data_IF_632955104226
#
_entry.id   IF_632955104226
#
_cell.length_a   1.000
_cell.length_b   1.000
_cell.length_c   1.000
_cell.angle_alpha   90.00
_cell.angle_beta   90.00
_cell.angle_gamma   90.00
#
_symmetry.space_group_name_H-M   'P 1'
#
loop_
_entity.id
_entity.type
_entity.pdbx_description
1 polymer ?
#
# COMPACT_ATOMS: atom_id res chain seq x y z
N UNK A 1 -18.88 7.53 -15.97
CA UNK A 1 -17.58 7.22 -16.73
C UNK A 1 -17.55 6.58 -15.32
N UNK A 2 -16.53 5.50 -15.37
CA UNK A 2 -16.22 4.48 -14.35
C UNK A 2 -14.56 4.30 -14.50
N UNK A 3 -14.10 4.49 -12.87
CA UNK A 3 -12.50 5.09 -12.56
C UNK A 3 -12.58 3.96 -11.67
N UNK A 4 -12.46 2.93 -11.80
CA UNK A 4 -11.38 1.79 -11.12
C UNK A 4 -10.39 2.06 -9.36
N UNK A 5 -10.71 1.94 -8.32
CA UNK A 5 -9.58 2.13 -7.03
C UNK A 5 -8.44 1.20 -7.65
N UNK A 6 -8.49 0.73 -8.23
CA UNK A 6 -7.49 -0.41 -7.85
C UNK A 6 -6.59 -1.17 -9.51
N UNK A 7 -5.69 -2.05 -9.59
CA UNK A 7 -5.31 -2.36 -10.66
C UNK A 7 -6.35 -3.39 -11.00
N UNK A 8 -7.02 -3.80 -12.35
CA UNK A 8 -8.13 -4.55 -12.73
C UNK A 8 -7.40 -6.24 -13.20
N UNK A 9 -7.96 -7.30 -13.01
CA UNK A 9 -7.50 -8.54 -13.16
C UNK A 9 -8.17 -8.39 -15.05
N UNK A 10 -7.18 -8.16 -15.87
CA UNK A 10 -8.01 -8.75 -17.46
C UNK A 10 -7.60 -10.32 -17.55
N UNK A 11 -8.99 -10.78 -17.86
CA UNK A 11 -9.17 -12.23 -18.31
C UNK A 11 -7.88 -12.58 -19.20
N UNK A 12 -7.31 -12.33 -19.70
CA UNK A 12 -6.03 -12.57 -20.49
C UNK A 12 -4.99 -12.76 -19.84
N UNK A 13 -4.82 -13.01 -18.47
CA UNK A 13 -3.70 -13.24 -17.69
C UNK A 13 -4.08 -14.73 -17.30
N UNK A 14 -4.91 -15.06 -17.26
CA UNK A 14 -5.47 -16.56 -16.57
C UNK A 14 -4.97 -17.44 -17.45
N UNK A 15 -5.07 -17.19 -19.07
CA UNK A 15 -4.78 -18.15 -20.21
C UNK A 15 -3.41 -18.30 -21.04
N UNK A 16 -2.62 -16.93 -20.22
CA UNK A 16 -1.45 -16.36 -21.17
C UNK A 16 -0.28 -17.53 -20.58
N UNK A 17 0.62 -17.56 -21.33
CA UNK A 17 2.19 -18.44 -20.74
C UNK A 17 2.23 -17.30 -20.02
N UNK A 18 3.69 -17.62 -19.19
CA UNK A 18 4.78 -16.84 -18.80
C UNK A 18 5.58 -15.88 -19.84
N UNK A 19 5.34 -14.84 -19.87
CA UNK A 19 6.26 -14.08 -20.82
C UNK A 19 7.45 -14.19 -20.76
N UNK A 20 8.63 -14.87 -19.93
CA UNK A 20 9.57 -15.10 -19.51
C UNK A 20 10.47 -14.01 -19.09
N UNK A 21 10.01 -12.58 -18.97
CA UNK A 21 10.06 -11.56 -18.15
C UNK A 21 10.71 -12.12 -16.71
N UNK A 22 11.92 -11.53 -16.59
CA UNK A 22 12.67 -11.72 -15.50
C UNK A 22 11.69 -10.85 -14.01
N UNK A 23 11.75 -11.69 -12.92
CA UNK A 23 10.90 -11.60 -11.78
C UNK A 23 11.94 -9.86 -11.49
N UNK A 24 11.10 -8.50 -11.29
CA UNK A 24 11.48 -7.83 -10.34
C UNK A 24 11.55 -7.73 -9.09
N UNK A 25 12.51 -7.51 -8.41
CA UNK A 25 12.52 -7.71 -6.86
C UNK A 25 11.07 -7.12 -6.40
N UNK A 26 10.89 -7.23 -5.31
CA UNK A 26 11.36 -8.66 -4.49
C UNK A 26 10.76 -10.29 -4.56
N UNK A 27 10.13 -10.11 -6.21
CA UNK A 27 9.37 -11.34 -6.22
C UNK A 27 10.97 -12.21 -6.79
N UNK A 28 11.75 -11.89 -7.24
CA UNK A 28 13.30 -12.70 -7.93
C UNK A 28 13.97 -12.89 -6.37
N UNK A 29 14.00 -12.24 -4.85
CA UNK A 29 14.60 -12.51 -3.97
C UNK A 29 14.68 -14.06 -3.23
N UNK A 30 15.65 -14.33 -2.60
CA UNK A 30 16.01 -15.53 -2.61
C UNK A 30 15.60 -16.01 -1.05
N UNK A 31 15.73 -15.01 -0.14
CA UNK A 31 15.00 -15.04 0.72
C UNK A 31 14.31 -14.62 1.29
N UNK A 32 13.17 -14.14 0.11
CA UNK A 32 11.46 -14.12 0.39
C UNK A 32 10.54 -14.98 1.31
N UNK A 33 9.58 -14.69 1.48
CA UNK A 33 8.46 -15.59 1.99
C UNK A 33 7.16 -14.91 1.40
N UNK A 34 6.16 -15.46 1.26
CA UNK A 34 4.80 -14.93 0.46
C UNK A 34 3.97 -15.27 1.35
N UNK A 35 3.26 -14.48 2.28
CA UNK A 35 2.10 -14.40 2.99
C UNK A 35 0.95 -14.24 2.10
N UNK A 36 -0.35 -14.46 2.75
CA UNK A 36 -1.60 -13.96 2.21
C UNK A 36 -1.46 -12.71 2.19
N UNK A 37 -1.05 -11.85 3.82
CA UNK A 37 -1.07 -10.54 3.44
C UNK A 37 -0.02 -9.89 4.16
N UNK A 38 0.84 -8.60 3.84
CA UNK A 38 1.81 -7.71 4.83
C UNK A 38 1.48 -7.77 6.18
N UNK A 39 0.47 -7.79 6.71
CA UNK A 39 0.11 -8.05 7.83
C UNK A 39 0.82 -8.75 8.80
N UNK A 40 1.07 -10.16 8.21
CA UNK A 40 1.12 -11.15 8.66
C UNK A 40 2.87 -11.88 7.85
N UNK A 41 3.14 -11.23 7.57
CA UNK A 41 4.30 -10.73 7.42
C UNK A 41 5.55 -9.96 8.16
N UNK A 42 4.68 -8.97 8.62
CA UNK A 42 4.75 -8.23 9.65
C UNK A 42 5.06 -8.70 10.84
N UNK A 43 3.81 -9.37 11.25
CA UNK A 43 3.42 -10.93 12.56
C UNK A 43 4.99 -11.56 12.66
N UNK A 44 4.86 -12.52 11.79
CA UNK A 44 5.68 -13.43 11.67
C UNK A 44 7.65 -12.57 11.59
N UNK A 45 7.74 -11.85 11.36
CA UNK A 45 8.92 -11.11 11.15
C UNK A 45 9.59 -11.23 12.59
N UNK A 46 8.24 -10.03 13.08
CA UNK A 46 9.01 -9.56 14.72
C UNK A 46 8.39 -11.04 15.50
N UNK A 47 7.79 -11.67 15.36
CA UNK A 47 7.44 -13.13 16.00
C UNK A 47 9.14 -14.04 16.28
N UNK A 48 9.99 -13.70 15.09
CA UNK A 48 10.86 -14.62 14.87
C UNK A 48 12.39 -13.86 15.20
N UNK A 49 12.12 -12.14 15.53
CA UNK A 49 13.01 -11.69 16.37
C UNK A 49 12.87 -11.25 17.28
N UNK A 50 11.91 -12.03 18.53
CA UNK A 50 11.88 -12.42 19.78
C UNK A 50 12.21 -11.37 20.51
N UNK A 51 11.15 -9.86 20.33
CA UNK A 51 11.41 -8.71 20.99
C UNK A 51 10.51 -9.21 22.56
N UNK A 52 11.82 -8.63 23.36
CA UNK A 52 11.40 -8.83 24.57
C UNK A 52 10.21 -7.39 25.15
N UNK A 53 9.78 -7.63 26.08
CA UNK A 53 9.03 -6.19 26.65
C UNK A 53 8.94 -4.90 26.60
N UNK A 54 10.30 -4.77 27.14
CA UNK A 54 11.04 -4.01 27.14
C UNK A 54 11.64 -3.32 25.95
N UNK A 55 11.65 -4.18 25.16
CA UNK A 55 12.56 -3.50 23.64
C UNK A 55 11.71 -2.70 22.51
N UNK A 56 12.01 -1.66 21.80
CA UNK A 56 11.14 -0.64 21.82
C UNK A 56 11.42 -0.74 20.26
N UNK A 57 10.57 -0.40 19.33
CA UNK A 57 10.57 -0.40 18.11
C UNK A 57 10.15 1.26 17.92
N UNK A 58 10.90 1.91 16.91
CA UNK A 58 10.46 3.28 16.81
C UNK A 58 9.20 3.29 15.34
N UNK A 59 8.09 3.52 15.30
CA UNK A 59 7.13 3.32 13.98
C UNK A 59 6.51 5.21 13.64
N UNK A 60 6.52 5.36 12.41
CA UNK A 60 5.79 6.72 12.17
C UNK A 60 4.14 6.85 12.70
N UNK A 61 4.36 7.77 13.49
CA UNK A 61 2.95 8.52 13.49
C UNK A 61 1.77 8.37 12.81
N UNK A 62 2.32 8.27 10.97
CA UNK A 62 1.15 8.47 10.00
C UNK A 62 1.25 6.88 9.67
N UNK A 63 0.55 6.30 10.19
CA UNK A 63 0.49 5.08 9.11
C UNK A 63 -0.51 4.43 9.26
N UNK A 64 -1.02 2.77 8.89
CA UNK A 64 -2.52 2.26 8.36
C UNK A 64 -3.40 1.60 9.33
N UNK A 65 -2.73 1.77 10.67
CA UNK A 65 -2.89 0.80 11.55
C UNK A 65 -2.69 -0.63 12.19
N UNK A 66 -2.78 -1.37 10.60
CA UNK A 66 -2.55 -3.05 10.73
C UNK A 66 -1.02 -3.06 10.99
N UNK A 67 0.37 -2.45 10.30
CA UNK A 67 1.00 -3.05 11.07
C UNK A 67 1.36 -2.70 12.45
N UNK A 68 1.09 -1.39 12.96
CA UNK A 68 1.31 -1.59 14.75
C UNK A 68 0.36 -2.59 15.06
N UNK A 69 -0.96 -3.27 15.18
CA UNK A 69 -1.63 -4.13 15.47
C UNK A 69 -0.70 -5.39 15.39
N UNK A 70 -0.36 -5.69 13.97
CA UNK A 70 1.15 -6.71 14.23
C UNK A 70 2.19 -6.87 14.35
N UNK A 71 2.77 -5.45 15.16
CA UNK A 71 3.90 -5.46 15.76
C UNK A 71 3.50 -5.80 17.07
N UNK A 72 2.51 -5.42 17.45
CA UNK A 72 2.15 -5.15 19.40
C UNK A 72 1.58 -6.32 19.55
N UNK A 73 0.79 -7.52 18.28
CA UNK A 73 0.58 -9.16 18.62
C UNK A 73 1.72 -9.58 18.80
N UNK A 74 2.91 -9.19 18.21
CA UNK A 74 3.97 -10.28 18.20
C UNK A 74 4.64 -10.13 19.13
N UNK A 75 4.26 -8.97 20.38
CA UNK A 75 4.78 -8.48 21.58
C UNK A 75 6.06 -7.32 22.01
N UNK A 76 6.47 -6.71 20.73
CA UNK A 76 7.10 -5.82 20.71
C UNK A 76 6.36 -4.36 21.20
N UNK A 77 7.10 -3.47 21.81
CA UNK A 77 6.41 -2.31 22.48
C UNK A 77 6.79 -1.05 21.50
N UNK A 78 6.06 -0.28 21.14
CA UNK A 78 6.27 0.78 20.25
C UNK A 78 6.67 2.03 20.98
N UNK A 79 6.95 3.09 20.31
CA UNK A 79 7.48 4.31 20.38
C UNK A 79 7.08 5.06 18.66
N UNK A 80 6.12 6.10 19.20
CA UNK A 80 5.58 6.85 17.59
C UNK A 80 6.85 7.83 17.83
N UNK A 81 7.45 7.97 16.14
CA UNK A 81 7.99 9.30 15.99
C UNK A 81 7.32 9.95 15.00
N UNK A 82 7.45 11.45 14.88
CA UNK A 82 6.87 12.24 13.85
C UNK A 82 7.21 12.15 12.60
N UNK A 83 5.61 12.38 11.78
CA UNK A 83 6.01 12.58 10.20
C UNK A 83 5.45 13.82 9.86
N UNK A 84 6.29 15.04 8.91
CA UNK A 84 5.71 15.71 8.34
C UNK A 84 4.86 15.90 7.56
N UNK A 85 4.51 16.95 6.85
CA UNK A 85 3.22 17.24 6.30
C UNK A 85 3.85 16.85 4.64
N UNK A 86 5.04 16.57 4.70
CA UNK A 86 6.05 16.11 3.22
C UNK A 86 5.99 14.85 3.11
N UNK A 87 5.48 13.87 4.27
CA UNK A 87 5.58 12.86 4.09
C UNK A 87 7.20 12.25 4.95
N UNK A 88 7.86 13.30 4.99
CA UNK A 88 9.13 12.40 5.67
C UNK A 88 9.44 12.57 7.14
N UNK A 89 9.95 11.43 8.38
CA UNK A 89 9.96 11.91 8.87
C UNK A 89 11.01 13.21 9.56
N UNK A 90 10.50 13.46 10.82
CA UNK A 90 11.43 14.45 11.67
C UNK A 90 12.54 13.98 12.28
N UNK A 91 14.20 14.19 11.79
CA UNK A 91 15.03 12.96 12.25
C UNK A 91 15.68 13.59 13.40
N UNK A 92 15.13 14.71 14.02
CA UNK A 92 15.98 15.67 15.07
C UNK A 92 14.98 14.80 16.72
N UNK A 93 13.32 14.82 15.99
CA UNK A 93 12.44 13.45 16.87
C UNK A 93 13.42 12.23 16.90
N UNK A 94 13.68 11.74 15.76
CA UNK A 94 14.07 10.20 15.86
C UNK A 94 15.47 10.68 16.43
N UNK A 95 16.08 11.29 16.57
CA UNK A 95 17.44 11.24 17.48
C UNK A 95 17.40 11.36 19.10
N UNK A 96 16.41 11.91 18.65
CA UNK A 96 16.18 12.67 20.92
C UNK A 96 15.43 10.95 20.85
N UNK A 97 14.46 10.13 20.29
CA UNK A 97 13.96 8.81 20.80
C UNK A 97 14.94 7.88 20.53
N UNK A 98 15.86 8.06 20.04
CA UNK A 98 17.01 6.79 20.05
C UNK A 98 17.69 6.82 21.37
N UNK A 99 17.85 8.20 22.23
CA UNK A 99 18.48 7.52 24.04
C UNK A 99 17.43 6.59 24.69
N UNK A 100 16.45 6.30 23.93
CA UNK A 100 15.64 5.51 24.64
C UNK A 100 16.16 4.06 24.27
N UNK A 101 17.15 3.55 23.70
CA UNK A 101 17.86 2.42 23.39
C UNK A 101 17.16 1.27 22.20
N UNK A 102 16.17 1.94 20.99
CA UNK A 102 15.56 1.08 20.40
C UNK A 102 16.26 0.36 19.67
N UNK A 103 15.43 -1.09 19.32
CA UNK A 103 16.07 -2.09 18.78
C UNK A 103 16.34 -1.92 17.30
N UNK A 104 14.82 -1.46 16.74
CA UNK A 104 14.24 -1.37 15.75
C UNK A 104 13.76 -0.10 15.04
N UNK A 105 13.99 0.36 14.02
CA UNK A 105 13.37 1.20 13.15
C UNK A 105 12.43 0.94 12.07
N UNK A 106 11.41 1.36 12.09
CA UNK A 106 10.09 0.71 11.24
C UNK A 106 9.82 2.17 10.07
N UNK A 107 10.35 1.86 8.88
CA UNK A 107 9.81 3.04 8.14
C UNK A 107 8.95 2.80 7.60
N UNK A 108 7.92 3.88 6.45
CA UNK A 108 6.81 3.33 5.72
C UNK A 108 7.78 3.92 4.42
N UNK A 109 7.48 3.70 3.61
CA UNK A 109 7.90 4.51 2.02
C UNK A 109 6.29 4.39 1.38
N UNK A 110 6.11 5.83 1.42
CA UNK A 110 4.69 6.61 1.30
C UNK A 110 4.89 6.45 -0.18
N UNK A 111 3.26 6.13 -0.50
CA UNK A 111 2.51 6.58 -1.67
C UNK A 111 3.20 6.45 -3.14
N UNK A 112 4.87 5.75 -2.77
CA UNK A 112 6.08 5.26 -3.76
C UNK A 112 7.24 6.17 -3.80
N UNK A 113 7.34 7.10 -2.90
CA UNK A 113 8.44 7.86 -2.52
C UNK A 113 9.19 7.17 -1.70
N UNK A 114 10.40 7.13 -1.68
CA UNK A 114 11.36 6.54 -0.96
C UNK A 114 11.90 7.45 0.31
N UNK A 115 11.71 7.01 1.41
CA UNK A 115 12.24 7.76 2.51
C UNK A 115 13.94 8.08 2.85
N UNK A 116 14.62 9.20 3.26
CA UNK A 116 15.70 10.01 3.25
C UNK A 116 16.80 8.49 3.64
N UNK A 117 16.69 7.79 3.04
CA UNK A 117 17.26 6.46 3.22
C UNK A 117 19.34 6.69 3.98
N UNK A 118 19.68 7.25 3.14
CA UNK A 118 21.66 7.88 3.67
C UNK A 118 21.51 8.17 5.15
N UNK A 119 20.37 9.04 5.56
CA UNK A 119 20.23 9.71 6.80
C UNK A 119 20.18 8.36 7.72
N UNK A 120 18.27 7.60 7.41
CA UNK A 120 18.03 6.56 8.18
C UNK A 120 18.67 5.30 8.86
N UNK A 121 19.67 5.55 7.68
CA UNK A 121 20.85 4.26 7.26
C UNK A 121 21.92 4.19 9.01
N UNK A 122 22.52 5.70 8.38
CA UNK A 122 22.97 6.25 9.26
C UNK A 122 22.95 6.34 10.70
N UNK A 123 21.68 6.66 10.78
CA UNK A 123 20.52 6.87 12.21
C UNK A 123 21.21 5.33 12.88
N UNK A 124 20.33 4.00 12.17
CA UNK A 124 20.52 2.28 12.64
C UNK A 124 21.76 2.47 12.66
N UNK A 125 22.93 2.49 11.80
CA UNK A 125 24.03 2.10 12.13
C UNK A 125 24.80 2.81 13.10
N UNK A 126 24.69 4.12 13.70
CA UNK A 126 24.86 4.81 14.95
C UNK A 126 24.58 4.09 16.03
N UNK A 127 23.16 3.75 15.99
CA UNK A 127 22.48 3.41 17.54
C UNK A 127 22.38 1.82 17.48
N UNK A 128 22.80 1.14 16.51
CA UNK A 128 22.97 -0.47 16.67
C UNK A 128 21.88 -1.35 16.10
N UNK A 129 20.47 -0.29 15.54
CA UNK A 129 19.01 -0.69 15.43
C UNK A 129 19.47 -1.17 13.98
N UNK A 130 18.10 -2.52 14.12
CA UNK A 130 17.69 -3.22 13.14
C UNK A 130 17.16 -2.10 12.36
N UNK A 131 16.96 -1.83 10.89
CA UNK A 131 16.07 -0.96 9.82
C UNK A 131 14.99 -2.21 8.98
N UNK A 132 13.50 -1.92 9.09
CA UNK A 132 12.61 -2.41 8.20
C UNK A 132 12.37 -1.43 7.52
N UNK A 133 12.07 -1.60 6.45
CA UNK A 133 11.08 -1.35 5.08
C UNK A 133 9.99 -1.62 4.78
N UNK A 134 9.22 -0.73 5.29
CA UNK A 134 7.97 -1.26 4.68
C UNK A 134 7.44 -0.40 3.56
N UNK A 135 7.35 -1.40 2.23
CA UNK A 135 7.46 -1.09 1.22
C UNK A 135 6.48 -1.45 0.50
N UNK A 136 5.54 -1.31 1.72
CA UNK A 136 3.44 -1.79 0.68
C UNK A 136 3.01 -0.79 -0.08
N UNK A 137 3.48 0.29 -0.04
CA UNK A 137 2.84 1.46 -1.11
C UNK A 137 3.95 2.04 -2.12
N UNK A 138 4.74 0.99 -1.78
CA UNK A 138 5.67 1.31 -2.85
C UNK A 138 6.80 0.45 -3.66
N UNK A 139 6.40 -1.08 -4.30
CA UNK A 139 6.47 -1.50 -4.97
C UNK A 139 6.61 -0.99 -6.20
N UNK A 140 8.08 -1.30 -7.16
CA UNK A 140 8.79 -0.83 -8.36
C UNK A 140 9.74 0.18 -8.05
N UNK A 141 9.59 1.01 -6.95
CA UNK A 141 10.09 2.05 -6.74
C UNK A 141 11.26 1.41 -6.35
N UNK A 142 12.37 2.90 -6.64
CA UNK A 142 13.86 2.85 -6.74
C UNK A 142 14.31 3.95 -5.88
N UNK A 143 15.33 3.81 -5.17
CA UNK A 143 16.24 5.45 -4.95
C UNK A 143 17.86 5.25 -5.26
N UNK A 144 18.23 6.36 -6.17
CA UNK A 144 19.76 6.41 -6.66
C UNK A 144 20.10 5.04 -7.67
N UNK A 145 19.11 4.66 -8.35
CA UNK A 145 18.85 3.16 -9.35
C UNK A 145 18.91 2.31 -8.43
N UNK A 146 19.01 2.24 -7.26
CA UNK A 146 18.76 0.79 -6.39
C UNK A 146 17.44 0.94 -6.09
N UNK A 147 16.85 -0.92 -5.95
CA UNK A 147 15.50 -1.26 -5.44
C UNK A 147 14.92 -0.34 -3.89
N UNK A 148 14.32 -0.14 -3.48
CA UNK A 148 13.85 -0.15 -2.25
C UNK A 148 14.06 -2.16 -1.63
N UNK A 149 14.73 -1.47 -0.44
CA UNK A 149 14.75 -2.87 0.63
C UNK A 149 16.64 -3.09 0.48
N UNK A 150 16.93 -2.39 -0.48
CA UNK A 150 18.97 -2.79 0.03
C UNK A 150 19.07 -2.04 1.21
N UNK A 151 18.35 -0.90 1.91
CA UNK A 151 19.02 -0.62 2.88
C UNK A 151 18.55 -1.10 4.00
N UNK A 152 17.61 -1.77 4.32
CA UNK A 152 17.38 -2.38 5.96
C UNK A 152 17.78 -3.55 5.84
N UNK A 153 17.35 -3.92 7.16
CA UNK A 153 17.36 -5.69 7.63
C UNK A 153 16.88 -6.51 6.99
N UNK A 154 15.41 -6.12 6.65
CA UNK A 154 14.24 -6.60 6.45
C UNK A 154 13.17 -5.31 5.77
N UNK A 155 12.68 -6.13 4.33
CA UNK A 155 11.49 -5.40 3.75
C UNK A 155 10.31 -6.11 3.36
N UNK A 156 9.02 -5.45 3.70
CA UNK A 156 7.87 -6.13 3.70
C UNK A 156 6.91 -5.19 2.31
N UNK A 157 6.81 -5.79 1.91
CA UNK A 157 5.81 -5.61 0.06
C UNK A 157 4.29 -6.20 0.60
N UNK A 158 3.40 -5.50 -0.22
CA UNK A 158 2.03 -5.53 -0.62
C UNK A 158 1.30 -5.52 -2.21
N UNK A 159 1.77 -6.80 -2.31
CA UNK A 159 1.91 -7.02 -4.33
C UNK A 159 0.26 -6.70 -4.92
N UNK A 160 -1.13 -7.14 -4.09
CA UNK A 160 -2.13 -6.70 -4.60
C UNK A 160 -2.77 -4.86 -4.24
N UNK A 161 -1.81 -4.14 -3.82
CA UNK A 161 -1.24 -2.32 -4.15
C UNK A 161 -1.17 -2.13 -5.34
N UNK A 162 -0.30 -2.84 -6.09
CA UNK A 162 -0.11 -2.39 -7.27
C UNK A 162 -0.25 -3.65 -8.49
N UNK A 163 -0.16 -4.71 -8.16
CA UNK A 163 -0.59 -5.44 -9.39
C UNK A 163 -2.22 -6.27 -8.87
N UNK A 164 -2.97 -6.63 -10.57
CA UNK A 164 -3.86 -7.02 -10.18
C UNK A 164 -4.17 -8.77 -9.89
N UNK A 165 -3.56 -9.01 -8.40
CA UNK A 165 -3.85 -10.29 -7.61
C UNK A 165 -4.51 -10.18 -6.93
N UNK A 166 -5.06 -11.55 -6.32
CA UNK A 166 -5.61 -11.86 -5.37
C UNK A 166 -5.81 -11.54 -4.00
N UNK A 167 -4.40 -11.75 -3.98
CA UNK A 167 -3.57 -11.42 -2.88
C UNK A 167 -2.21 -11.32 -2.68
N UNK A 168 -1.51 -11.62 -1.40
CA UNK A 168 -0.02 -11.13 -1.44
C UNK A 168 0.86 -10.38 -0.86
N UNK A 169 1.43 -10.79 0.54
CA UNK A 169 2.47 -9.80 1.32
C UNK A 169 3.97 -10.82 0.92
N UNK A 170 4.70 -10.04 0.96
CA UNK A 170 6.13 -10.24 0.69
C UNK A 170 7.23 -10.09 1.36
N UNK A 171 7.76 -10.73 2.55
CA UNK A 171 8.86 -10.08 3.10
C UNK A 171 10.21 -11.04 3.12
N UNK A 172 11.20 -10.00 3.05
CA UNK A 172 12.39 -9.86 2.47
C UNK A 172 13.05 -10.08 3.29
N UNK A 173 14.39 -11.30 3.85
CA UNK A 173 15.33 -11.08 4.61
C UNK A 173 17.00 -10.80 4.11
N UNK A 174 17.15 -9.71 4.23
CA UNK A 174 18.81 -9.27 3.83
C UNK A 174 19.79 -9.33 4.25
N UNK A 175 19.87 -9.24 5.94
CA UNK A 175 21.30 -9.98 6.31
C UNK A 175 21.31 -11.59 6.79
N UNK A 176 20.54 -12.43 6.24
CA UNK A 176 20.16 -13.81 6.49
C UNK A 176 18.97 -14.31 7.13
N UNK A 177 18.75 -15.54 6.88
CA UNK A 177 17.71 -16.05 7.02
C UNK A 177 17.79 -16.62 8.89
N UNK A 178 16.39 -15.94 9.36
CA UNK A 178 16.17 -16.22 10.63
C UNK A 178 15.68 -17.75 10.81
N UNK A 179 16.63 -18.25 11.57
CA UNK A 179 16.05 -19.98 11.43
C UNK A 179 14.59 -20.04 11.83
N UNK A 180 13.75 -19.23 12.92
CA UNK A 180 12.28 -19.48 13.23
C UNK A 180 11.73 -19.34 11.97
N UNK A 181 12.00 -18.35 10.97
CA UNK A 181 11.16 -17.72 9.58
C UNK A 181 11.47 -19.31 8.61
N UNK A 182 12.87 -19.43 8.53
CA UNK A 182 13.56 -20.79 8.11
C UNK A 182 12.48 -22.25 8.07
N UNK A 183 11.82 -22.00 9.23
CA UNK A 183 11.36 -23.31 9.89
C UNK A 183 9.65 -23.39 9.46
N UNK A 184 9.27 -21.82 9.44
CA UNK A 184 7.73 -21.51 8.96
C UNK A 184 7.17 -22.56 7.95
N UNK A 185 6.02 -23.09 8.09
CA UNK A 185 5.29 -23.22 7.00
C UNK A 185 4.34 -23.31 7.02
N UNK A 186 3.87 -22.20 6.04
CA UNK A 186 2.88 -21.69 5.15
C UNK A 186 1.93 -22.67 5.12
N UNK A 187 0.27 -22.40 5.60
CA UNK A 187 -0.62 -22.99 5.19
C UNK A 187 -1.10 -22.32 3.57
N UNK A 188 -2.01 -23.53 2.64
CA UNK A 188 -2.19 -23.11 1.61
C UNK A 188 -3.60 -22.07 1.69
N UNK A 189 -3.65 -21.14 1.07
CA UNK A 189 -4.63 -19.99 1.22
C UNK A 189 -5.91 -20.85 0.41
N UNK A 190 -6.77 -20.66 1.00
CA UNK A 190 -8.83 -20.66 0.62
C UNK A 190 -8.61 -20.33 -0.74
N UNK A 191 -9.20 -21.65 -1.94
CA UNK A 191 -9.54 -21.45 -2.78
C UNK A 191 -11.41 -20.57 -2.78
N UNK A 192 -12.13 -20.62 -2.62
CA UNK A 192 -12.82 -19.69 -2.67
C UNK A 192 -12.53 -18.38 -2.13
N UNK A 193 -12.25 -17.82 -0.98
CA UNK A 193 -11.22 -16.53 -1.11
C UNK A 193 -10.25 -16.37 -2.19
N UNK A 194 -9.54 -16.67 -2.95
CA UNK A 194 -8.82 -16.27 -4.03
C UNK A 194 -10.26 -16.54 -5.27
N UNK A 195 -10.76 -17.14 -5.30
CA UNK A 195 -11.82 -17.20 -6.64
C UNK A 195 -12.61 -16.00 -6.69
N UNK A 196 -13.31 -16.05 -5.37
CA UNK A 196 -13.73 -14.48 -5.33
C UNK A 196 -13.65 -13.39 -5.44
N UNK A 197 -12.07 -13.12 -5.11
CA UNK A 197 -11.20 -11.96 -5.59
C UNK A 197 -11.19 -11.69 -6.87
N UNK A 198 -10.82 -13.13 -7.20
CA UNK A 198 -10.15 -13.11 -8.77
C UNK A 198 -11.68 -12.51 -9.59
N UNK A 199 -12.48 -12.93 -9.31
CA UNK A 199 -13.96 -12.94 -10.07
C UNK A 199 -14.14 -11.13 -9.57
N UNK A 200 -13.98 -10.75 -8.33
CA UNK A 200 -14.33 -8.90 -7.94
C UNK A 200 -13.14 -8.27 -8.86
N UNK A 201 -12.18 -8.81 -9.15
CA UNK A 201 -11.00 -7.74 -9.97
C UNK A 201 -11.26 -7.93 -11.58
N UNK A 202 -11.70 -8.80 -11.83
CA UNK A 202 -12.26 -9.64 -13.44
C UNK A 202 -13.74 -8.32 -13.55
N UNK A 203 -14.43 -8.52 -12.69
CA UNK A 203 -15.78 -7.89 -12.72
C UNK A 203 -15.25 -5.78 -12.77
N UNK A 204 -14.20 -5.69 -11.66
CA UNK A 204 -14.28 -4.18 -11.99
C UNK A 204 -13.33 -3.82 -13.17
N UNK A 205 -12.38 -5.15 -14.29
CA UNK A 205 -11.93 -5.05 -15.63
C UNK A 205 -13.12 -4.29 -16.52
N UNK A 206 -14.15 -5.53 -16.29
CA UNK A 206 -14.87 -5.38 -17.35
C UNK A 206 -16.00 -4.32 -17.38
N UNK A 207 -16.53 -3.86 -15.90
CA UNK A 207 -17.13 -2.17 -15.23
C UNK A 207 -16.19 -1.27 -16.03
N UNK A 208 -15.22 -1.37 -15.96
CA UNK A 208 -13.85 0.12 -16.47
C UNK A 208 -14.07 0.27 -17.65
N UNK A 209 -14.52 -0.89 -18.60
CA UNK A 209 -14.55 -0.52 -19.96
C UNK A 209 -15.66 -1.00 -20.76
N UNK A 210 -16.89 -0.98 -19.72
CA UNK A 210 -18.00 -0.95 -20.49
C UNK A 210 -19.42 0.50 -20.08
N UNK A 211 -19.11 1.17 -21.74
CA UNK A 211 -19.49 2.28 -20.86
C UNK A 211 -20.96 2.19 -21.21
N UNK A 212 -21.74 1.94 -19.95
CA UNK A 212 -23.43 2.02 -19.75
C UNK A 212 -24.30 1.05 -18.98
N UNK A 213 -23.18 -0.14 -18.86
CA UNK A 213 -23.41 -1.45 -18.40
C UNK A 213 -23.20 -1.81 -17.11
N UNK A 214 -22.50 -0.68 -16.36
CA UNK A 214 -22.12 -1.08 -15.27
C UNK A 214 -23.31 -0.71 -13.98
N UNK A 215 -24.51 -0.28 -14.06
CA UNK A 215 -25.48 -0.41 -13.17
C UNK A 215 -25.57 -2.16 -12.88
N UNK A 216 -26.19 -2.79 -14.02
CA UNK A 216 -26.41 -4.40 -13.94
C UNK A 216 -25.00 -5.13 -13.45
N UNK A 217 -24.09 -4.63 -13.57
CA UNK A 217 -22.70 -5.33 -12.85
C UNK A 217 -22.15 -4.93 -11.54
N UNK A 218 -22.68 -3.54 -11.27
CA UNK A 218 -22.83 -3.57 -10.15
C UNK A 218 -23.97 -4.10 -8.98
N UNK A 219 -25.13 -4.33 -9.58
CA UNK A 219 -26.12 -5.73 -9.14
C UNK A 219 -25.80 -6.95 -9.08
N UNK A 220 -24.95 -7.88 -10.02
CA UNK A 220 -24.61 -9.06 -9.78
C UNK A 220 -23.66 -9.06 -9.00
N UNK A 221 -22.75 -8.02 -8.81
CA UNK A 221 -21.63 -8.23 -7.53
C UNK A 221 -22.43 -8.43 -6.27
N UNK A 222 -23.77 -7.87 -6.27
CA UNK A 222 -24.44 -7.45 -4.86
C UNK A 222 -25.06 -9.16 -4.55
N UNK A 223 -25.67 -9.36 -5.47
CA UNK A 223 -26.08 -10.92 -5.50
C UNK A 223 -25.48 -11.63 -5.47
N UNK A 224 -24.12 -11.93 -5.72
CA UNK A 224 -23.41 -12.55 -5.33
C UNK A 224 -22.52 -12.66 -4.45
N UNK A 225 -22.30 -11.71 -3.88
CA UNK A 225 -22.24 -11.28 -2.42
C UNK A 225 -22.94 -11.77 -1.73
N UNK A 226 -24.67 -11.51 -1.48
CA UNK A 226 -25.68 -12.17 -0.79
C UNK A 226 -25.71 -13.69 -1.07
N UNK A 227 -25.31 -14.46 -2.18
CA UNK A 227 -25.29 -15.90 -2.43
C UNK A 227 -24.29 -16.57 -1.62
N UNK A 228 -23.19 -15.57 -1.67
CA UNK A 228 -22.05 -16.26 -1.15
C UNK A 228 -22.21 -16.32 0.14
N UNK A 229 -22.82 -15.36 1.20
CA UNK A 229 -23.18 -15.28 2.38
C UNK A 229 -24.32 -16.04 2.95
N UNK A 230 -25.05 -16.35 1.85
CA UNK A 230 -25.66 -17.93 2.59
C UNK A 230 -25.30 -18.77 2.45
N UNK A 231 -24.45 -19.29 1.76
CA UNK A 231 -23.46 -20.55 1.81
C UNK A 231 -22.38 -20.66 2.58
N UNK A 232 -23.00 -19.77 3.74
CA UNK A 232 -21.99 -19.80 4.35
C UNK A 232 -20.00 -19.43 4.21
N UNK A 233 -19.71 -18.88 2.97
CA UNK A 233 -18.06 -18.96 2.91
C UNK A 233 -18.09 -17.33 3.17
N UNK A 234 -17.10 -17.61 4.29
CA UNK A 234 -16.36 -16.39 4.81
C UNK A 234 -15.50 -16.10 3.94
N UNK A 235 -15.18 -15.78 3.27
CA UNK A 235 -13.77 -14.53 3.07
C UNK A 235 -13.12 -13.95 3.56
N UNK A 236 -11.65 -14.41 3.71
CA UNK A 236 -10.43 -13.85 4.01
C UNK A 236 -10.75 -12.44 3.41
N UNK A 237 -10.80 -11.21 4.01
CA UNK A 237 -10.58 -10.09 4.04
C UNK A 237 -9.23 -9.50 3.48
N UNK A 238 -8.85 -9.04 2.18
CA UNK A 238 -7.70 -7.77 1.90
C UNK A 238 -8.08 -6.84 1.99
N UNK A 239 -7.27 -6.36 2.34
CA UNK A 239 -7.21 -4.67 2.77
C UNK A 239 -8.25 -4.01 3.78
N UNK A 240 -8.85 -5.02 4.20
CA UNK A 240 -9.28 -4.14 6.07
C UNK A 240 -8.55 -4.08 6.87
N UNK A 241 -9.25 -2.86 8.21
CA UNK A 241 -8.13 -3.13 8.75
C UNK A 241 -8.65 -4.24 9.80
N UNK A 242 -8.11 -4.91 10.61
CA UNK A 242 -7.70 -5.76 11.35
C UNK A 242 -6.80 -6.78 11.77
N UNK A 243 -6.62 -7.46 12.71
CA UNK A 243 -5.44 -8.82 13.19
C UNK A 243 -6.25 -9.79 13.36
N UNK A 244 -6.17 -10.94 12.64
CA UNK A 244 -7.02 -12.16 13.18
C UNK A 244 -5.58 -13.27 13.54
N UNK A 245 -5.38 -13.73 14.25
CA UNK A 245 -4.53 -14.57 14.23
C UNK A 245 -4.52 -16.17 14.00
N UNK A 246 -6.18 -16.54 13.50
CA UNK A 246 -6.66 -17.82 13.01
C UNK A 246 -5.56 -17.68 11.02
N UNK A 247 -5.01 -16.55 10.97
CA UNK A 247 -4.89 -16.53 9.15
C UNK A 247 -3.38 -15.82 9.16
N UNK A 248 -2.62 -16.28 10.60
CA UNK A 248 -1.02 -15.31 10.64
C UNK A 248 -0.32 -16.38 9.74
N UNK A 249 -0.55 -17.77 9.62
CA UNK A 249 0.45 -18.86 8.80
C UNK A 249 0.09 -19.07 7.81
N UNK A 250 -1.12 -18.19 6.73
CA UNK A 250 -1.52 -18.63 5.87
C UNK A 250 -0.54 -17.56 4.39
N UNK A 251 -0.31 -18.60 3.06
CA UNK A 251 1.00 -18.16 2.85
C UNK A 251 -0.15 -17.17 1.39
N UNK A 252 0.76 -16.76 0.21
CA UNK A 252 -0.16 -16.24 -0.57
C UNK A 252 -0.48 -17.06 -1.52
N UNK A 253 -1.79 -17.10 -2.38
CA UNK A 253 -2.50 -17.97 -3.05
C UNK A 253 -1.40 -18.38 -4.65
N UNK A 254 -1.29 -19.63 -5.23
CA UNK A 254 -0.88 -20.28 -5.91
C UNK A 254 -0.86 -19.21 -7.30
N UNK A 255 -2.19 -18.94 -7.48
CA UNK A 255 -3.02 -18.39 -8.61
C UNK A 255 -1.79 -16.61 -8.46
N UNK A 256 -1.72 -16.41 -7.18
CA UNK A 256 -0.92 -15.14 -6.97
C UNK A 256 0.41 -14.93 -8.18
N UNK A 257 1.12 -15.84 -7.18
CA UNK A 257 1.84 -16.56 -7.62
C UNK A 257 2.57 -16.65 -8.87
N UNK A 258 1.07 -17.53 -9.75
CA UNK A 258 1.58 -17.82 -11.93
C UNK A 258 1.45 -16.55 -11.80
N UNK A 259 0.14 -15.30 -11.51
CA UNK A 259 0.25 -14.03 -11.99
C UNK A 259 1.64 -12.80 -12.35
N UNK A 260 2.29 -13.10 -10.90
CA UNK A 260 3.27 -12.81 -11.22
C UNK A 260 4.32 -12.82 -12.52
N UNK A 261 4.43 -14.21 -13.08
CA UNK A 261 5.03 -13.96 -14.64
C UNK A 261 4.26 -13.60 -15.44
N UNK A 262 3.19 -12.83 -15.37
CA UNK A 262 2.31 -12.09 -16.97
C UNK A 262 2.72 -10.97 -16.91
N UNK A 263 3.19 -10.21 -15.82
CA UNK A 263 3.24 -8.84 -15.99
C UNK A 263 4.53 -8.36 -16.70
N UNK A 264 3.99 -7.28 -17.12
CA UNK A 264 5.29 -6.17 -17.96
C UNK A 264 5.32 -5.05 -16.63
N UNK A 265 6.38 -5.18 -15.84
CA UNK A 265 6.50 -4.58 -14.99
C UNK A 265 7.47 -2.75 -15.05
N UNK A 266 8.00 -2.99 -16.79
CA UNK A 266 8.76 -1.83 -16.78
C UNK A 266 7.13 -1.26 -17.08
N UNK A 267 6.70 -1.63 -18.17
CA UNK A 267 5.33 -0.89 -18.98
C UNK A 267 4.61 -0.62 -17.79
N UNK A 268 4.13 -1.34 -16.52
CA UNK A 268 3.38 -0.59 -15.67
C UNK A 268 3.99 0.23 -14.53
N UNK A 269 5.70 0.60 -14.92
CA UNK A 269 5.83 1.46 -13.94
C UNK A 269 5.92 3.21 -14.94
N UNK A 270 6.45 2.81 -15.97
CA UNK A 270 6.19 3.58 -16.83
C UNK A 270 4.53 4.24 -17.36
N UNK A 271 3.88 3.69 -16.97
CA UNK A 271 2.00 3.78 -17.30
C UNK A 271 1.79 5.05 -16.40
N UNK A 272 1.90 4.14 -14.94
CA UNK A 272 1.87 5.23 -13.69
C UNK A 272 2.64 5.99 -13.57
N UNK A 273 3.79 6.29 -13.93
CA UNK A 273 4.07 7.99 -13.71
C UNK A 273 4.00 8.55 -15.13
N UNK A 274 3.36 8.23 -16.08
CA UNK A 274 2.55 8.87 -17.27
C UNK A 274 1.45 9.41 -16.21
N UNK A 275 0.73 9.06 -16.44
CA UNK A 275 -0.46 8.69 -15.80
C UNK A 275 -0.75 9.88 -14.52
N UNK A 276 0.73 9.78 -13.74
CA UNK A 276 0.73 10.83 -12.57
C UNK A 276 1.07 12.62 -13.32
N UNK A 277 2.13 12.21 -13.88
CA UNK A 277 2.50 13.92 -14.75
C UNK A 277 1.09 14.13 -15.56
N UNK A 278 0.66 13.61 -16.21
CA UNK A 278 -0.43 13.72 -16.70
C UNK A 278 -1.69 14.30 -16.50
N UNK A 279 -2.03 13.64 -15.31
CA UNK A 279 -3.30 14.37 -14.29
C UNK A 279 -2.90 15.60 -13.10
N UNK A 280 -1.47 15.64 -12.70
CA UNK A 280 -0.58 16.57 -12.14
C UNK A 280 -0.76 17.85 -12.89
N UNK A 281 -0.50 17.81 -14.09
CA UNK A 281 -0.68 18.96 -15.17
C UNK A 281 -1.76 19.71 -15.66
N UNK A 282 -2.93 18.47 -15.49
CA UNK A 282 -4.49 18.70 -15.48
C UNK A 282 -5.05 19.35 -14.32
N UNK A 283 -4.58 19.07 -13.48
CA UNK A 283 -4.70 19.66 -12.12
C UNK A 283 -4.34 20.77 -11.29
N UNK A 284 -3.17 21.58 -12.59
CA UNK A 284 -2.17 22.86 -12.20
C UNK A 284 -3.41 23.30 -11.97
N UNK A 285 -3.95 24.40 -10.64
CA UNK A 285 -4.14 25.59 -10.78
C UNK A 285 -5.63 25.86 -10.23
N UNK A 286 -6.01 24.11 -10.05
CA UNK A 286 -7.44 23.48 -9.80
C UNK A 286 -7.33 22.85 -8.48
N UNK A 287 -6.35 22.01 -7.89
CA UNK A 287 -6.26 21.15 -6.53
C UNK A 287 -4.52 21.72 -6.25
N UNK A 288 -4.85 21.42 -4.57
CA UNK A 288 -3.81 21.44 -3.85
C UNK A 288 -3.17 19.68 -4.26
N UNK A 289 -1.85 19.16 -4.68
CA UNK A 289 -1.02 18.28 -4.92
C UNK A 289 -0.37 18.53 -3.65
N UNK A 290 -0.10 17.41 -2.72
CA UNK A 290 0.67 16.76 -1.73
C UNK A 290 2.59 16.68 -2.12
N UNK A 291 2.49 16.35 -3.62
CA UNK A 291 3.60 16.18 -4.13
C UNK A 291 3.42 16.45 -5.45
N UNK A 292 4.69 17.17 -6.17
CA UNK A 292 4.65 17.79 -6.95
C UNK A 292 5.59 17.21 -8.11
N UNK A 293 7.26 16.91 -7.26
CA UNK A 293 8.20 15.97 -7.64
C UNK A 293 7.89 14.63 -8.19
N UNK A 294 8.36 14.60 -9.33
CA UNK A 294 8.58 12.62 -9.84
C UNK A 294 9.63 12.21 -9.94
N UNK A 295 10.41 12.12 -8.89
CA UNK A 295 12.01 12.15 -8.97
C UNK A 295 11.85 10.17 -9.94
N UNK A 296 13.26 10.22 -10.81
CA UNK A 296 13.54 9.15 -11.50
C UNK A 296 12.98 7.91 -11.20
N UNK A 297 13.26 7.12 -9.94
CA UNK A 297 13.00 5.90 -9.63
C UNK A 297 11.66 5.74 -8.96
N UNK A 298 10.49 6.78 -9.00
CA UNK A 298 9.99 6.66 -8.00
C UNK A 298 8.67 6.24 -8.87
N UNK A 299 8.29 5.00 -8.52
CA UNK A 299 6.59 4.28 -9.16
C UNK A 299 5.15 4.28 -8.03
N UNK A 300 4.77 5.96 -8.76
CA UNK A 300 3.76 6.49 -7.64
C UNK A 300 2.65 5.54 -7.54
N UNK A 301 2.39 5.06 -6.47
CA UNK A 301 1.05 4.56 -6.06
C UNK A 301 -0.57 4.76 -6.58
N UNK A 302 -0.07 6.29 -6.14
CA UNK A 302 -1.46 7.10 -6.48
C UNK A 302 -0.66 8.67 -6.55
N UNK A 303 -1.99 9.59 -7.37
CA UNK A 303 -1.71 11.05 -6.83
C UNK A 303 -2.22 11.29 -5.63
N UNK A 304 -1.52 11.70 -4.84
CA UNK A 304 -2.28 12.13 -3.57
C UNK A 304 -2.32 13.79 -3.47
N UNK A 305 -3.52 14.53 -3.32
CA UNK A 305 -4.35 15.97 -3.34
C UNK A 305 -4.37 16.22 -1.65
N UNK A 306 -3.98 17.37 -1.51
CA UNK A 306 -4.58 18.03 -0.49
C UNK A 306 -5.81 18.53 -0.40
N UNK A 307 -6.65 18.33 0.74
CA UNK A 307 -8.29 18.78 0.27
C UNK A 307 -8.64 19.46 1.45
N UNK A 308 -9.48 20.46 1.49
CA UNK A 308 -10.46 20.72 2.69
C UNK A 308 -10.82 19.40 3.76
N UNK A 309 -12.06 18.83 3.17
CA UNK A 309 -12.22 17.28 3.68
C UNK A 309 -12.41 16.48 2.77
N UNK A 310 -11.73 15.55 3.18
CA UNK A 310 -10.92 14.45 2.51
C UNK A 310 -12.16 13.37 2.36
N UNK A 311 -13.33 13.14 3.70
CA UNK A 311 -14.28 12.69 3.46
C UNK A 311 -15.26 13.07 2.36
N UNK A 312 -15.69 14.51 2.08
CA UNK A 312 -17.12 14.93 1.28
C UNK A 312 -15.92 15.20 0.14
N UNK A 313 -14.80 15.38 -0.17
CA UNK A 313 -14.05 15.54 -1.54
C UNK A 313 -14.10 13.69 -1.87
N UNK A 314 -13.82 12.70 -1.43
CA UNK A 314 -13.76 11.16 -1.46
C UNK A 314 -15.50 10.81 -2.26
N UNK A 315 -16.70 11.43 -0.87
CA UNK A 315 -17.58 11.14 -1.36
C UNK A 315 -18.54 11.31 -2.79
N UNK A 316 -18.05 12.77 -3.11
CA UNK A 316 -18.50 13.51 -4.70
C UNK A 316 -17.63 12.65 -5.70
N UNK A 317 -16.52 12.03 -5.40
CA UNK A 317 -16.08 11.57 -6.65
C UNK A 317 -16.63 10.34 -6.55
N UNK A 318 -16.62 9.89 -6.05
CA UNK A 318 -17.57 8.32 -5.67
C UNK A 318 -18.49 8.54 -6.18
N UNK A 319 -19.42 9.31 -6.48
CA UNK A 319 -21.19 9.24 -6.69
C UNK A 319 -20.76 9.55 -7.92
N UNK A 320 -19.35 10.14 -8.48
CA UNK A 320 -19.30 10.40 -10.04
C UNK A 320 -18.52 9.05 -10.81
N UNK A 321 -18.43 8.14 -9.81
CA UNK A 321 -17.87 6.48 -11.01
C UNK A 321 -16.49 7.07 -10.24
N UNK A 322 -16.12 7.37 -9.44
CA UNK A 322 -14.17 7.73 -9.49
C UNK A 322 -14.15 7.09 -7.83
N UNK A 323 -12.95 5.99 -8.14
CA UNK A 323 -12.41 5.75 -6.73
C UNK A 323 -11.34 5.69 -6.30
N UNK A 324 -11.38 7.59 -5.84
CA UNK A 324 -10.77 7.80 -4.64
C UNK A 324 -10.28 7.03 -3.77
N UNK A 325 -9.56 7.10 -2.90
CA UNK A 325 -8.86 6.33 -1.92
C UNK A 325 -8.75 7.49 -0.16
N UNK A 326 -9.41 7.26 0.78
CA UNK A 326 -9.30 7.44 2.36
C UNK A 326 -7.74 6.50 2.68
N UNK A 327 -7.28 7.03 2.56
CA UNK A 327 -6.30 6.02 3.38
C UNK A 327 -5.95 6.95 4.47
N UNK A 328 -5.59 5.80 5.52
CA UNK A 328 -5.25 5.70 6.73
C UNK A 328 -6.31 7.20 8.05
N UNK A 329 -7.19 6.68 7.88
CA UNK A 329 -8.69 7.58 8.82
C UNK A 329 -8.70 7.62 10.48
N UNK A 330 -8.28 5.83 10.47
CA UNK A 330 -8.01 5.95 11.63
C UNK A 330 -6.65 6.23 12.30
N UNK A 331 -6.54 7.32 13.84
CA UNK A 331 -5.34 7.07 14.50
C UNK A 331 -5.03 6.33 15.57
N UNK A 332 -3.90 6.08 15.50
CA UNK A 332 -3.19 5.46 17.51
C UNK A 332 -4.11 6.21 18.65
N UNK A 333 -4.37 5.70 19.50
CA UNK A 333 -4.69 6.50 20.90
C UNK A 333 -3.24 6.93 21.84
N UNK A 334 -1.96 5.94 21.32
CA UNK A 334 -0.72 6.73 21.60
C UNK A 334 -0.42 7.39 20.22
N UNK A 335 -1.11 8.52 19.73
CA UNK A 335 -0.92 9.35 18.82
C UNK A 335 -1.70 10.54 18.92
N UNK A 336 -1.97 11.05 20.19
CA UNK A 336 -2.76 12.45 20.17
C UNK A 336 -2.05 13.55 19.43
N UNK A 337 -3.02 14.17 19.06
CA UNK A 337 -3.21 15.70 18.14
C UNK A 337 -2.40 16.47 18.00
N UNK A 338 -2.42 16.75 19.24
CA UNK A 338 -1.95 17.64 20.47
C UNK A 338 -0.22 17.70 20.12
N UNK A 339 0.39 16.26 20.38
CA UNK A 339 1.59 16.06 19.99
C UNK A 339 1.85 15.37 18.77
N UNK A 340 1.05 15.54 17.63
CA UNK A 340 1.71 15.05 16.16
C UNK A 340 0.21 15.49 15.27
N UNK A 341 0.62 17.00 15.24
CA UNK A 341 -0.46 17.79 14.81
C UNK A 341 -0.41 17.39 12.87
N UNK A 342 0.73 17.10 12.24
CA UNK A 342 0.96 17.27 10.76
C UNK A 342 0.55 15.66 10.45
N UNK A 343 0.83 14.37 11.30
CA UNK A 343 -0.52 13.28 10.92
C UNK A 343 -1.55 13.44 11.17
N UNK A 344 -2.42 14.21 12.32
CA UNK A 344 -3.58 14.43 11.91
C UNK A 344 -3.93 15.35 11.13
N UNK A 345 -3.49 16.16 10.25
CA UNK A 345 -3.51 17.37 9.43
C UNK A 345 -3.81 15.70 8.08
N UNK A 346 -2.75 15.17 8.25
CA UNK A 346 -2.63 14.60 6.93
C UNK A 346 -3.83 13.65 6.80
N UNK A 347 -3.90 12.99 7.87
CA UNK A 347 -5.40 12.38 7.86
C UNK A 347 -6.51 13.05 7.30
N UNK A 348 -6.91 13.91 7.94
CA UNK A 348 -7.97 14.50 7.46
C UNK A 348 -8.05 15.49 6.47
N UNK A 349 -6.70 15.32 5.46
CA UNK A 349 -6.98 16.75 4.14
C UNK A 349 -5.80 15.77 3.27
N UNK A 350 -5.28 14.62 3.09
CA UNK A 350 -4.73 13.61 1.93
C UNK A 350 -5.95 12.93 1.43
N UNK A 351 -6.30 13.17 0.17
CA UNK A 351 -7.57 12.07 -0.62
C UNK A 351 -5.89 11.18 -1.61
N UNK A 352 -6.13 10.24 -1.84
CA UNK A 352 -5.76 9.69 -3.23
C UNK A 352 -6.61 9.37 -4.60
N UNK A 353 -5.95 9.66 -5.39
CA UNK A 353 -6.33 9.52 -6.66
C UNK A 353 -5.76 8.47 -8.11
N UNK A 354 -6.63 7.59 -8.11
CA UNK A 354 -6.34 6.52 -9.08
C UNK A 354 -5.86 6.99 -10.09
N UNK A 355 -4.80 6.44 -10.11
CA UNK A 355 -3.61 6.85 -11.36
C UNK A 355 -2.85 5.04 -12.28
N UNK A 356 -3.21 3.80 -11.42
CA UNK A 356 -2.83 3.00 -12.26
C UNK A 356 -2.53 2.29 -13.81
N UNK A 357 -1.88 1.64 -13.93
CA UNK A 357 -1.61 1.18 -15.27
C UNK A 357 -2.80 1.16 -16.40
N UNK A 358 -4.04 0.59 -15.23
CA UNK A 358 -5.36 0.33 -16.12
C UNK A 358 -6.16 1.16 -16.76
N UNK A 359 -5.56 2.70 -15.75
CA UNK A 359 -6.35 4.13 -16.11
C UNK A 359 -6.05 4.56 -17.43
N UNK A 360 -6.94 4.83 -18.16
CA UNK A 360 -6.47 5.56 -19.27
C UNK A 360 -6.63 6.96 -19.89
N UNK A 361 -6.24 7.83 -20.88
CA UNK A 361 -6.17 9.02 -20.70
C UNK A 361 -7.44 9.85 -20.64
N UNK A 362 -8.40 8.51 -21.15
CA UNK A 362 -10.07 9.12 -21.16
C UNK A 362 -10.62 9.54 -19.45
N UNK A 363 -9.89 8.36 -18.82
CA UNK A 363 -10.28 8.53 -17.49
C UNK A 363 -9.55 9.69 -16.75
N UNK A 364 -8.38 9.82 -16.99
CA UNK A 364 -7.37 10.98 -16.35
C UNK A 364 -8.15 12.29 -17.09
N UNK A 365 -8.95 12.36 -18.04
CA UNK A 365 -9.49 13.52 -18.58
C UNK A 365 -10.87 13.80 -17.53
N UNK A 366 -11.27 12.87 -17.50
CA UNK A 366 -12.81 12.47 -16.56
C UNK A 366 -12.49 12.82 -15.65
N UNK A 367 -11.64 12.28 -14.61
CA UNK A 367 -11.05 12.88 -13.33
C UNK A 367 -11.07 14.24 -13.31
N UNK A 368 -10.07 14.98 -13.98
CA UNK A 368 -9.99 16.45 -14.17
C UNK A 368 -11.14 16.88 -14.58
N UNK A 369 -12.02 16.76 -15.27
CA UNK A 369 -13.13 17.28 -15.28
C UNK A 369 -14.34 17.46 -14.56
N UNK A 370 -14.33 15.98 -13.61
CA UNK A 370 -14.78 16.26 -12.31
C UNK A 370 -14.58 16.90 -11.47
N UNK A 371 -13.15 17.32 -10.69
CA UNK A 371 -12.46 18.11 -10.22
C UNK A 371 -12.73 19.26 -10.13
N UNK A 372 -12.69 20.04 -11.60
CA UNK A 372 -12.95 20.79 -11.90
C UNK A 372 -14.59 21.51 -11.64
N UNK A 373 -15.42 20.78 -11.78
CA UNK A 373 -16.58 21.14 -11.72
C UNK A 373 -16.91 20.97 -9.92
N UNK A 374 -16.78 20.12 -9.40
CA UNK A 374 -16.44 20.30 -7.74
C UNK A 374 -15.53 21.16 -7.59
N UNK A 375 -14.87 22.25 -7.99
CA UNK A 375 -14.02 23.04 -7.36
C UNK A 375 -13.93 23.51 -6.19
N UNK A 376 -14.98 23.80 -5.33
CA UNK A 376 -15.06 24.54 -4.39
C UNK A 376 -14.74 23.25 -3.18
N UNK A 377 -15.17 22.06 -3.62
CA UNK A 377 -14.83 21.29 -2.36
C UNK A 377 -13.32 20.69 -2.46
N UNK A 378 -12.35 21.17 -3.69
CA UNK A 378 -10.78 20.96 -3.88
C UNK A 378 -9.85 22.24 -3.35
N UNK A 379 -10.84 22.96 -3.02
CA UNK A 379 -9.76 24.08 -2.86
C UNK A 379 -9.31 24.09 -1.48
N UNK A 380 -8.56 24.37 -0.79
CA UNK A 380 -7.49 24.98 0.27
C UNK A 380 -8.00 26.45 0.52
N UNK A 381 -8.85 26.94 1.04
CA UNK A 381 -8.76 28.34 1.34
C UNK A 381 -7.17 28.49 1.57
N UNK A 382 -6.63 29.53 1.09
CA UNK A 382 -4.99 29.94 1.91
C UNK A 382 -5.67 30.80 2.84
N UNK A 383 -5.27 30.28 3.81
CA UNK A 383 -5.33 31.54 5.18
C UNK A 383 -4.33 32.65 4.97
#
# INVERSE_FOLDING_TARGET
>A
MYVPTWPCLNPSYLFSSANGSHLPFPMNAYTRMCFFSARYGIYQLFRALRFQKDEIVLVPDYHHGNEVRAIRAAGASIRFYRIGRNLEPDLDHLEQLCRLHPRALYIIHYLGWPQPMGELTALCRKHGMLLIEDCALSLLSESNGQALWRFGDFAIYCLYKTLPVPNGGVLVQNRGILPELARLELLPCDGASVASRSLELTLEWLRSRSNGFGGALSWFKRAAGKVANQFGIHRLPVGNTGFDFAHVNIGAAPLSRRLLGQFDYQKIREQRRFNYRYLAERLAGKATLLRTDLAEGVCPLFLPLLVPDKHLAAEALWKCGIGAVEFWNESDPEVPAEQFPDSHFLRRHVLELPIHQDVSLSHLDYIAGQIDRLRPIFEVQSD
#
